data_IF_108353452782
#
_entry.id   IF_108353452782
#
_cell.length_a   1.000
_cell.length_b   1.000
_cell.length_c   1.000
_cell.angle_alpha   90.00
_cell.angle_beta   90.00
_cell.angle_gamma   90.00
#
_symmetry.space_group_name_H-M   'P 1'
#
loop_
_entity.id
_entity.type
_entity.pdbx_description
1 polymer ?
#
# COMPACT_ATOMS: atom_id res chain seq x y z
N UNK A 1 19.00 57.21 -39.25
CA UNK A 1 18.01 55.68 -39.32
C UNK A 1 18.36 54.90 -37.96
N UNK A 2 17.91 54.86 -37.27
CA UNK A 2 17.80 53.68 -35.83
C UNK A 2 17.00 53.06 -36.40
N UNK A 3 18.03 51.60 -36.45
CA UNK A 3 17.31 49.86 -36.89
C UNK A 3 16.86 49.70 -35.67
N UNK A 4 16.25 49.35 -35.27
CA UNK A 4 15.27 48.82 -34.27
C UNK A 4 15.22 47.39 -34.83
N UNK A 5 15.66 46.18 -33.71
CA UNK A 5 15.84 45.07 -33.73
C UNK A 5 14.75 44.61 -32.86
N UNK A 6 14.08 43.67 -33.11
CA UNK A 6 12.80 43.03 -32.70
C UNK A 6 13.22 41.49 -32.45
N UNK A 7 13.31 41.39 -30.75
CA UNK A 7 13.97 39.98 -30.37
C UNK A 7 12.32 38.82 -30.04
N UNK A 8 12.03 38.51 -31.19
CA UNK A 8 11.27 37.17 -30.70
C UNK A 8 11.72 36.37 -29.74
N UNK A 9 11.34 36.18 -28.83
CA UNK A 9 11.49 35.37 -27.47
C UNK A 9 10.40 34.51 -27.88
N UNK A 10 10.85 33.16 -28.56
CA UNK A 10 10.14 32.23 -29.06
C UNK A 10 10.38 31.05 -27.14
N UNK A 11 9.21 31.30 -26.09
CA UNK A 11 8.75 30.96 -25.28
C UNK A 11 8.21 29.27 -25.42
N UNK A 12 8.80 28.55 -25.40
CA UNK A 12 8.98 27.03 -25.84
C UNK A 12 7.88 26.53 -24.22
N UNK A 13 6.98 26.24 -24.12
CA UNK A 13 6.71 25.51 -23.42
C UNK A 13 6.47 24.28 -23.34
N UNK A 14 7.55 23.18 -23.01
CA UNK A 14 7.50 22.20 -22.23
C UNK A 14 6.58 21.68 -21.65
N UNK A 15 5.45 21.40 -22.13
CA UNK A 15 4.52 20.98 -21.56
C UNK A 15 4.62 19.28 -21.27
N UNK A 16 5.51 19.24 -20.09
CA UNK A 16 5.70 18.40 -19.21
C UNK A 16 4.65 17.24 -18.46
N UNK A 17 4.14 16.01 -19.46
CA UNK A 17 3.22 15.45 -20.03
C UNK A 17 3.54 14.74 -18.29
N UNK A 18 2.95 15.58 -17.11
CA UNK A 18 3.26 14.39 -16.18
C UNK A 18 3.20 12.82 -15.88
N UNK A 19 4.40 12.06 -16.04
CA UNK A 19 3.79 10.57 -16.33
C UNK A 19 2.88 10.62 -14.84
N UNK A 20 1.99 10.04 -14.71
CA UNK A 20 0.67 9.18 -14.20
C UNK A 20 1.46 8.08 -13.57
N UNK A 21 1.73 8.15 -11.74
CA UNK A 21 2.29 7.53 -10.94
C UNK A 21 0.80 6.56 -10.47
N UNK A 22 0.15 7.24 -10.21
CA UNK A 22 -1.34 6.39 -9.70
C UNK A 22 -2.45 6.07 -10.47
N UNK A 23 -3.40 4.97 -9.73
CA UNK A 23 -4.28 3.81 -10.92
C UNK A 23 -5.02 4.91 -11.44
N UNK A 24 -5.55 5.08 -12.54
CA UNK A 24 -7.11 5.68 -12.90
C UNK A 24 -8.16 5.48 -12.39
N UNK A 25 -8.27 6.20 -11.55
CA UNK A 25 -9.67 6.53 -10.77
C UNK A 25 -10.78 5.90 -11.36
N UNK A 26 -11.60 6.22 -12.37
CA UNK A 26 -12.81 5.37 -13.41
C UNK A 26 -12.22 3.69 -13.00
N UNK A 27 -11.14 3.70 -13.89
CA UNK A 27 -10.66 1.65 -14.00
C UNK A 27 -10.95 1.50 -12.44
N UNK A 28 -9.94 1.89 -11.54
CA UNK A 28 -10.76 1.18 -10.31
C UNK A 28 -11.61 1.29 -10.01
N UNK A 29 -12.63 1.72 -10.12
CA UNK A 29 -14.32 1.79 -9.48
C UNK A 29 -14.93 0.98 -10.66
N UNK A 30 -14.39 1.41 -12.05
CA UNK A 30 -15.05 0.44 -13.35
C UNK A 30 -15.01 -1.35 -12.56
N UNK A 31 -13.67 -1.34 -12.57
CA UNK A 31 -13.19 -2.94 -12.39
C UNK A 31 -13.78 -2.95 -10.88
N UNK A 32 -14.03 -2.77 -9.91
CA UNK A 32 -14.45 -2.93 -8.50
C UNK A 32 -16.21 -3.45 -8.92
N UNK A 33 -16.91 -2.08 -9.45
CA UNK A 33 -18.41 -2.48 -9.90
C UNK A 33 -18.36 -3.66 -10.93
N UNK A 34 -17.71 -4.03 -12.21
CA UNK A 34 -17.91 -5.27 -13.32
C UNK A 34 -17.40 -6.44 -11.87
N UNK A 35 -16.39 -6.83 -10.76
CA UNK A 35 -16.30 -7.98 -10.20
C UNK A 35 -17.38 -7.86 -9.14
N UNK A 36 -18.06 -7.20 -8.42
CA UNK A 36 -19.10 -7.22 -7.60
C UNK A 36 -20.54 -8.02 -7.94
N UNK A 37 -20.46 -7.41 -9.55
CA UNK A 37 -21.71 -7.91 -10.21
C UNK A 37 -21.41 -9.22 -11.20
N UNK A 38 -19.79 -9.49 -11.28
CA UNK A 38 -19.64 -10.78 -11.85
C UNK A 38 -19.22 -11.76 -11.06
N UNK A 39 -19.08 -11.97 -9.66
CA UNK A 39 -18.93 -12.38 -8.59
C UNK A 39 -19.22 -11.91 -6.91
N UNK A 40 -20.93 -12.08 -7.35
CA UNK A 40 -21.67 -11.86 -6.26
C UNK A 40 -21.39 -12.46 -4.98
N UNK A 41 -20.77 -13.50 -5.48
CA UNK A 41 -21.00 -14.98 -4.08
C UNK A 41 -19.06 -15.48 -4.01
N UNK A 42 -18.28 -14.44 -3.62
CA UNK A 42 -16.91 -15.37 -3.81
C UNK A 42 -16.63 -16.73 -3.24
N UNK A 43 -16.03 -17.88 -4.08
CA UNK A 43 -15.90 -19.09 -3.40
C UNK A 43 -14.46 -19.09 -2.71
N UNK A 44 -14.39 -20.22 -1.98
CA UNK A 44 -13.15 -20.76 -1.67
C UNK A 44 -12.50 -21.47 -3.06
N UNK A 45 -11.40 -20.59 -4.44
CA UNK A 45 -11.28 -20.41 -5.26
C UNK A 45 -10.01 -20.08 -6.24
N UNK A 46 -9.59 -20.17 -6.93
CA UNK A 46 -8.77 -19.41 -7.42
C UNK A 46 -9.17 -17.96 -7.91
N UNK A 47 -10.33 -18.60 -9.28
CA UNK A 47 -10.84 -17.71 -10.02
C UNK A 47 -12.45 -17.04 -9.10
N UNK A 48 -13.05 -16.24 -9.11
CA UNK A 48 -13.98 -16.28 -8.44
C UNK A 48 -14.14 -15.95 -7.40
N UNK A 49 -12.98 -16.07 -6.68
CA UNK A 49 -12.66 -16.20 -4.97
C UNK A 49 -11.74 -15.22 -4.38
N UNK A 50 -11.08 -15.77 -3.95
CA UNK A 50 -9.96 -14.89 -2.43
C UNK A 50 -9.48 -13.43 -3.03
N UNK A 51 -8.80 -13.84 -4.46
CA UNK A 51 -8.30 -12.67 -5.67
C UNK A 51 -9.35 -11.38 -5.46
N UNK A 52 -10.46 -11.78 -6.27
CA UNK A 52 -11.84 -10.90 -5.85
C UNK A 52 -11.94 -10.29 -4.25
N UNK A 53 -11.91 -10.97 -3.36
CA UNK A 53 -11.84 -10.55 -2.01
C UNK A 53 -11.11 -9.71 -1.75
N UNK A 54 -9.44 -9.61 -1.93
CA UNK A 54 -8.46 -9.22 -1.56
C UNK A 54 -8.60 -7.44 -2.01
N UNK A 55 -8.93 -7.87 -3.29
CA UNK A 55 -8.80 -6.84 -3.85
C UNK A 55 -9.94 -5.67 -3.51
N UNK A 56 -10.91 -6.01 -3.45
CA UNK A 56 -12.69 -5.44 -2.90
C UNK A 56 -11.98 -4.73 -1.64
N UNK A 57 -11.37 -5.48 -0.72
CA UNK A 57 -11.36 -5.43 0.78
C UNK A 57 -10.09 -4.30 0.85
N UNK A 58 -8.76 -4.11 -0.03
CA UNK A 58 -7.98 -3.76 0.08
C UNK A 58 -8.03 -1.67 -0.29
N UNK A 59 -9.05 -2.29 -1.44
CA UNK A 59 -9.05 -1.14 -2.47
C UNK A 59 -10.62 -0.12 -1.56
N UNK A 60 -11.06 -0.42 -0.36
CA UNK A 60 -12.20 -0.27 0.32
C UNK A 60 -13.58 -0.05 -0.02
N UNK A 61 -13.56 -1.36 -0.96
CA UNK A 61 -14.65 -1.34 -1.61
C UNK A 61 -15.74 -2.53 -0.63
N UNK A 62 -17.26 -2.81 -0.69
CA UNK A 62 -17.87 -3.67 -0.16
C UNK A 62 -17.40 -4.97 -0.62
N UNK A 63 -17.58 -6.20 0.62
CA UNK A 63 -16.90 -7.46 0.10
C UNK A 63 -18.50 -7.93 0.47
N UNK A 64 -18.89 -9.31 -0.39
CA UNK A 64 -20.53 -9.94 -0.12
C UNK A 64 -19.70 -10.65 1.47
N UNK A 65 -20.82 -10.40 2.21
CA UNK A 65 -20.88 -10.37 3.78
C UNK A 65 -20.74 -12.22 4.11
N UNK A 66 -21.44 -13.00 2.93
CA UNK A 66 -21.46 -14.03 2.88
C UNK A 66 -20.18 -14.86 2.71
N UNK A 67 -19.60 -14.24 2.10
CA UNK A 67 -17.66 -14.54 2.09
C UNK A 67 -17.34 -15.79 2.98
N UNK A 68 -17.56 -15.19 4.23
CA UNK A 68 -16.68 -15.64 5.32
C UNK A 68 -17.60 -17.09 6.07
N UNK A 69 -18.56 -17.13 5.70
CA UNK A 69 -19.73 -18.10 6.16
C UNK A 69 -19.32 -19.18 4.73
N UNK A 70 -19.04 -19.02 3.26
CA UNK A 70 -18.34 -19.45 2.60
C UNK A 70 -17.25 -20.78 3.28
N UNK A 71 -16.04 -19.45 3.81
CA UNK A 71 -14.98 -19.85 4.17
C UNK A 71 -15.01 -21.29 5.10
N UNK A 72 -16.04 -20.59 6.44
CA UNK A 72 -16.44 -21.28 7.55
C UNK A 72 -16.20 -22.88 7.08
N UNK A 73 -17.69 -23.15 6.19
CA UNK A 73 -18.55 -24.25 5.58
C UNK A 73 -17.50 -24.80 4.88
N UNK A 74 -16.72 -24.33 3.97
CA UNK A 74 -15.72 -25.00 3.23
C UNK A 74 -14.92 -25.74 4.30
N UNK A 75 -13.97 -24.77 4.81
CA UNK A 75 -13.02 -25.53 6.06
C UNK A 75 -13.29 -27.09 7.12
N UNK A 76 -15.32 -26.50 7.42
CA UNK A 76 -15.91 -27.66 7.65
C UNK A 76 -15.85 -28.75 7.44
N UNK A 77 -16.40 -28.93 6.20
CA UNK A 77 -16.87 -29.77 5.17
C UNK A 77 -15.26 -30.98 4.61
N UNK A 78 -14.29 -29.89 4.95
CA UNK A 78 -13.02 -30.52 4.63
C UNK A 78 -12.08 -30.96 5.45
N UNK A 79 -12.65 -31.02 6.97
CA UNK A 79 -11.89 -31.00 8.06
C UNK A 79 -10.52 -30.05 8.52
N UNK A 80 -11.03 -28.82 7.86
CA UNK A 80 -9.19 -27.94 7.99
C UNK A 80 -8.54 -28.33 6.66
N UNK A 81 -8.71 -29.58 5.73
CA UNK A 81 -7.55 -29.89 4.87
C UNK A 81 -7.72 -29.29 3.27
N UNK A 82 -7.66 -27.82 3.26
CA UNK A 82 -8.03 -27.39 1.68
C UNK A 82 -7.58 -28.09 0.68
N UNK A 83 -6.20 -28.33 0.49
CA UNK A 83 -5.51 -29.35 -0.57
C UNK A 83 -3.93 -30.15 0.33
N UNK A 84 -4.44 -31.62 0.01
CA UNK A 84 -3.35 -32.08 0.35
C UNK A 84 -1.93 -31.86 -0.26
N UNK A 85 -1.77 -31.09 -1.06
CA UNK A 85 -0.37 -31.15 -1.83
C UNK A 85 -0.15 -29.50 -2.27
N UNK A 86 -1.28 -28.67 -2.35
CA UNK A 86 -1.46 -27.44 -2.85
C UNK A 86 -1.08 -26.29 -1.59
N UNK A 87 -0.52 -25.86 -1.43
CA UNK A 87 -0.42 -25.18 0.04
C UNK A 87 -0.37 -23.94 -0.26
N UNK A 88 -0.28 -23.44 -1.57
CA UNK A 88 -0.65 -21.66 -2.17
C UNK A 88 -2.40 -21.59 -1.58
N UNK A 89 -3.12 -22.91 -1.74
CA UNK A 89 -4.82 -22.98 -1.37
C UNK A 89 -4.81 -22.29 0.05
N UNK A 90 -4.35 -22.52 1.26
CA UNK A 90 -4.14 -22.07 2.18
C UNK A 90 -3.80 -20.53 2.49
N UNK A 91 -2.67 -20.55 1.78
CA UNK A 91 -1.59 -18.96 1.32
C UNK A 91 -3.06 -18.34 1.05
N UNK A 92 -3.83 -18.15 -0.11
CA UNK A 92 -4.56 -17.43 -0.37
C UNK A 92 -5.93 -17.15 0.09
N UNK A 93 -6.84 -18.21 1.01
CA UNK A 93 -7.50 -17.83 2.11
C UNK A 93 -7.18 -17.52 3.49
N UNK A 94 -5.75 -17.24 3.72
CA UNK A 94 -5.35 -16.60 5.03
C UNK A 94 -4.60 -15.38 4.64
N UNK A 95 -4.76 -15.25 2.95
CA UNK A 95 -4.51 -13.26 2.68
C UNK A 95 -5.84 -12.75 2.66
N UNK A 96 -6.58 -13.44 2.06
CA UNK A 96 -8.36 -13.12 2.21
C UNK A 96 -9.07 -12.51 3.05
N UNK A 97 -8.63 -14.12 4.20
CA UNK A 97 -9.41 -13.78 5.74
C UNK A 97 -8.49 -12.28 6.48
N UNK A 98 -7.21 -12.28 6.13
CA UNK A 98 -6.51 -11.35 6.78
C UNK A 98 -7.19 -9.59 6.35
N UNK A 99 -7.54 -10.01 4.80
CA UNK A 99 -7.74 -8.60 4.32
C UNK A 99 -9.31 -8.08 4.52
N UNK A 100 -10.28 -9.33 4.61
CA UNK A 100 -11.55 -8.95 5.96
C UNK A 100 -11.15 -8.88 7.66
N UNK A 101 -10.32 -8.77 7.98
CA UNK A 101 -10.21 -8.22 9.66
C UNK A 101 -10.32 -10.04 10.61
N UNK A 102 -10.57 -10.95 9.69
CA UNK A 102 -10.79 -12.15 10.27
C UNK A 102 -9.53 -13.06 10.71
N UNK A 103 -9.44 -13.58 11.76
CA UNK A 103 -8.32 -14.76 12.15
C UNK A 103 -8.62 -15.87 11.57
N UNK A 104 -7.29 -15.88 10.87
CA UNK A 104 -6.91 -17.48 10.00
C UNK A 104 -6.76 -18.39 10.69
N UNK A 105 -6.25 -18.22 12.21
CA UNK A 105 -6.36 -19.40 13.38
C UNK A 105 -7.24 -19.60 13.80
N UNK A 106 -8.63 -19.34 13.80
CA UNK A 106 -9.97 -20.08 14.24
C UNK A 106 -11.06 -20.14 13.12
N UNK A 107 -10.82 -20.76 12.10
CA UNK A 107 -11.88 -21.00 11.27
C UNK A 107 -12.58 -22.05 11.20
N UNK A 108 -13.88 -22.34 11.76
CA UNK A 108 -14.64 -23.15 12.29
C UNK A 108 -13.83 -24.34 13.01
N UNK A 109 -12.85 -23.85 14.20
CA UNK A 109 -12.28 -24.71 15.19
C UNK A 109 -11.02 -25.01 14.86
N UNK A 110 -10.39 -24.80 13.28
CA UNK A 110 -9.36 -25.28 12.64
C UNK A 110 -8.29 -23.71 12.59
N UNK A 111 -6.56 -24.18 12.33
CA UNK A 111 -5.64 -23.03 12.25
C UNK A 111 -4.96 -23.43 10.81
N UNK A 112 -5.84 -22.39 9.77
CA UNK A 112 -5.36 -22.58 8.83
C UNK A 112 -3.63 -22.36 8.61
N UNK A 113 -3.19 -21.29 9.29
CA UNK A 113 -1.50 -21.09 9.33
C UNK A 113 -0.90 -22.18 9.45
N UNK A 114 -1.56 -23.54 10.48
CA UNK A 114 -0.45 -25.17 10.65
C UNK A 114 0.13 -25.34 9.44
N UNK A 115 -0.85 -25.73 8.66
CA UNK A 115 -0.20 -26.31 7.55
C UNK A 115 1.17 -25.89 6.79
N UNK A 116 1.33 -24.16 6.49
CA UNK A 116 2.49 -23.26 6.26
C UNK A 116 3.52 -23.83 7.47
N UNK A 117 3.74 -24.48 8.22
CA UNK A 117 4.65 -24.51 9.41
C UNK A 117 4.99 -26.01 9.01
N UNK A 118 4.78 -26.29 7.81
CA UNK A 118 5.69 -27.69 6.87
C UNK A 118 5.83 -27.49 6.07
N UNK A 119 6.95 -27.48 5.88
CA UNK A 119 8.22 -26.76 4.87
C UNK A 119 8.19 -27.77 3.84
N UNK A 120 8.59 -29.12 3.92
CA UNK A 120 8.48 -30.25 3.08
C UNK A 120 7.56 -30.17 2.10
N UNK A 121 6.43 -30.34 3.08
CA UNK A 121 4.74 -29.81 2.34
C UNK A 121 5.18 -28.90 1.61
N UNK A 122 4.81 -27.77 1.70
CA UNK A 122 5.37 -26.62 1.28
C UNK A 122 5.85 -25.89 0.26
N UNK A 123 6.76 -26.49 0.29
CA UNK A 123 7.67 -26.40 -1.42
C UNK A 123 7.39 -27.78 -2.17
N UNK A 124 6.63 -28.62 -2.03
CA UNK A 124 5.85 -29.23 -3.42
C UNK A 124 5.56 -28.40 -4.57
N UNK A 125 5.30 -27.73 -4.57
CA UNK A 125 4.98 -26.70 -5.24
C UNK A 125 5.97 -25.82 -6.06
N UNK A 126 7.23 -26.06 -5.98
CA UNK A 126 8.56 -25.53 -6.06
C UNK A 126 8.48 -23.84 -5.18
N UNK A 127 9.30 -23.27 -6.12
CA UNK A 127 8.95 -22.00 -5.45
C UNK A 127 8.10 -21.19 -5.29
N UNK A 128 6.91 -21.44 -5.71
CA UNK A 128 5.13 -21.10 -5.26
C UNK A 128 5.37 -21.10 -4.16
N UNK A 129 5.31 -22.21 -3.46
CA UNK A 129 4.69 -22.30 -2.17
C UNK A 129 5.72 -21.79 -1.30
N UNK A 130 6.69 -21.52 -1.17
CA UNK A 130 7.50 -20.72 -0.05
C UNK A 130 7.16 -19.19 -0.39
N UNK A 131 6.85 -18.81 -1.68
CA UNK A 131 6.59 -17.22 -1.76
C UNK A 131 5.40 -17.40 -1.50
N UNK A 132 4.29 -17.71 -1.55
CA UNK A 132 2.85 -17.40 -0.71
C UNK A 132 2.75 -17.68 0.48
N UNK A 133 3.39 -18.39 0.90
CA UNK A 133 3.20 -18.52 2.50
C UNK A 133 4.25 -17.56 3.37
N UNK A 134 5.07 -17.19 3.03
CA UNK A 134 5.76 -15.98 3.43
C UNK A 134 4.57 -14.74 3.58
N UNK A 135 4.41 -13.99 1.60
CA UNK A 135 2.93 -13.26 1.89
C UNK A 135 2.19 -13.45 2.61
N UNK A 136 1.54 -14.70 2.96
CA UNK A 136 0.60 -14.75 3.73
C UNK A 136 1.05 -15.00 4.98
N UNK A 137 2.03 -15.31 5.77
CA UNK A 137 2.05 -15.49 7.00
C UNK A 137 2.76 -14.10 7.57
N UNK A 138 3.25 -13.04 6.49
CA UNK A 138 3.22 -11.68 6.80
C UNK A 138 2.08 -10.95 6.87
N UNK A 139 1.54 -11.02 6.12
CA UNK A 139 0.70 -10.33 5.79
C UNK A 139 -0.34 -9.71 6.91
N UNK A 140 -0.60 -10.92 8.20
CA UNK A 140 -1.36 -10.54 9.48
C UNK A 140 -0.58 -10.70 10.64
N UNK A 141 1.04 -10.70 10.05
CA UNK A 141 2.00 -10.93 11.37
C UNK A 141 1.82 -12.31 12.15
N UNK A 142 1.43 -13.75 11.40
CA UNK A 142 1.09 -14.93 11.73
C UNK A 142 2.30 -15.33 12.61
N UNK A 143 2.56 -16.01 13.28
CA UNK A 143 3.99 -17.18 14.41
C UNK A 143 3.92 -17.44 13.16
N UNK A 144 5.63 -17.96 13.11
CA UNK A 144 6.27 -18.96 12.00
C UNK A 144 7.87 -18.69 12.55
N UNK A 145 8.50 -19.64 12.87
CA UNK A 145 9.70 -19.88 12.88
C UNK A 145 10.50 -20.03 11.43
N UNK A 146 9.90 -20.75 10.40
CA UNK A 146 9.89 -21.24 8.78
C UNK A 146 10.80 -20.00 8.54
N UNK A 147 10.08 -18.68 8.31
CA UNK A 147 10.24 -17.13 7.50
C UNK A 147 11.81 -17.28 7.01
N UNK A 148 12.78 -17.39 7.62
CA UNK A 148 13.88 -17.50 7.52
C UNK A 148 14.16 -18.87 6.48
N UNK A 149 14.16 -19.91 6.45
CA UNK A 149 14.12 -20.78 5.91
C UNK A 149 13.50 -20.96 4.47
N UNK A 150 12.09 -20.22 4.44
CA UNK A 150 11.57 -19.65 3.15
C UNK A 150 12.45 -18.57 2.24
N UNK A 151 12.68 -17.83 3.33
CA UNK A 151 13.39 -16.76 2.54
C UNK A 151 14.55 -17.35 1.53
N UNK A 152 15.44 -18.02 2.08
CA UNK A 152 16.73 -18.84 2.31
C UNK A 152 16.48 -19.80 1.06
N UNK A 153 15.41 -20.50 0.75
CA UNK A 153 15.01 -21.43 -0.06
C UNK A 153 14.45 -20.81 -1.52
N UNK A 154 13.99 -18.83 -1.42
CA UNK A 154 13.46 -18.44 -2.18
C UNK A 154 15.11 -17.86 -2.97
N UNK A 155 15.92 -17.30 -1.84
CA UNK A 155 17.44 -17.09 -2.45
C UNK A 155 18.39 -18.23 -3.44
N UNK A 156 17.71 -19.94 -2.68
CA UNK A 156 18.78 -20.46 -3.61
C UNK A 156 18.35 -20.66 -4.77
N UNK A 157 17.15 -20.45 -5.28
CA UNK A 157 16.19 -20.65 -6.32
C UNK A 157 16.59 -19.35 -7.36
N UNK A 158 17.93 -18.69 -6.72
CA UNK A 158 17.90 -17.45 -8.03
C UNK A 158 18.29 -17.93 -9.54
N UNK A 159 17.65 -17.52 -10.09
CA UNK A 159 18.47 -17.98 -11.80
C UNK A 159 19.77 -17.15 -12.21
N UNK A 160 20.30 -17.85 -12.67
CA UNK A 160 21.25 -17.12 -13.63
C UNK A 160 21.53 -15.77 -14.09
N UNK A 161 22.05 -14.40 -13.62
CA UNK A 161 21.43 -13.26 -14.02
C UNK A 161 20.53 -12.44 -13.19
N UNK A 162 20.13 -12.93 -12.18
CA UNK A 162 18.59 -12.33 -11.72
C UNK A 162 17.43 -12.95 -11.72
N UNK A 163 16.59 -12.56 -10.95
CA UNK A 163 15.11 -12.95 -10.95
C UNK A 163 15.35 -14.59 -10.46
N UNK A 164 13.65 -15.15 -10.74
CA UNK A 164 13.31 -16.18 -10.14
C UNK A 164 12.18 -17.14 -11.89
N UNK A 165 12.38 -18.32 -11.79
CA UNK A 165 11.28 -19.10 -12.73
C UNK A 165 11.32 -20.55 -11.87
N UNK A 166 9.77 -20.88 -12.67
CA UNK A 166 9.62 -22.27 -12.16
C UNK A 166 11.08 -23.56 -13.00
N UNK A 167 11.03 -22.94 -14.44
CA UNK A 167 11.73 -23.96 -15.52
C UNK A 167 13.53 -23.65 -15.23
N UNK A 168 13.74 -22.73 -14.27
CA UNK A 168 15.40 -22.39 -15.02
C UNK A 168 15.59 -21.33 -15.38
N UNK A 169 14.93 -20.62 -16.10
CA UNK A 169 15.49 -19.45 -17.18
C UNK A 169 14.11 -18.19 -16.40
N UNK A 170 14.74 -17.07 -15.77
CA UNK A 170 14.05 -16.19 -14.85
C UNK A 170 12.66 -15.61 -15.84
N UNK A 171 11.83 -15.66 -15.53
CA UNK A 171 10.03 -15.08 -15.81
C UNK A 171 9.81 -13.83 -15.32
N UNK A 172 9.10 -13.27 -16.30
CA UNK A 172 8.39 -12.08 -15.11
C UNK A 172 7.10 -12.39 -14.03
N UNK A 173 6.39 -13.53 -14.29
CA UNK A 173 5.76 -13.87 -12.86
C UNK A 173 6.27 -14.11 -11.73
N UNK A 174 6.91 -14.78 -11.79
CA UNK A 174 7.74 -15.80 -10.31
C UNK A 174 8.80 -14.67 -10.10
N UNK A 175 9.36 -13.97 -10.79
CA UNK A 175 10.25 -12.83 -10.19
C UNK A 175 9.48 -11.51 -9.71
N UNK A 176 8.31 -11.23 -10.27
CA UNK A 176 7.64 -10.24 -9.50
C UNK A 176 6.98 -10.57 -8.35
N UNK A 177 6.58 -12.33 -7.80
CA UNK A 177 6.19 -12.72 -6.74
C UNK A 177 7.35 -12.72 -6.06
N UNK A 178 8.36 -13.58 -6.36
CA UNK A 178 9.35 -13.43 -5.15
C UNK A 178 9.46 -12.17 -4.54
N UNK A 179 9.87 -10.94 -6.19
CA UNK A 179 10.07 -10.08 -4.58
C UNK A 179 9.10 -9.13 -3.90
N UNK A 180 7.77 -9.52 -4.39
CA UNK A 180 6.75 -9.57 -3.28
C UNK A 180 6.58 -9.86 -1.73
N UNK A 181 7.10 -11.65 -1.80
CA UNK A 181 7.75 -12.02 -0.66
C UNK A 181 8.85 -11.48 -0.17
N UNK A 182 9.80 -11.16 -0.94
CA UNK A 182 11.14 -10.67 -0.55
C UNK A 182 11.14 -9.36 -0.03
N UNK A 183 9.86 -8.38 0.25
CA UNK A 183 10.32 -7.10 0.26
C UNK A 183 10.21 -6.75 1.24
N UNK A 184 9.99 -7.49 2.69
CA UNK A 184 10.01 -7.01 4.08
C UNK A 184 11.50 -7.32 4.40
N UNK A 185 12.35 -8.19 3.92
CA UNK A 185 13.46 -8.80 4.39
C UNK A 185 15.00 -8.12 3.59
N UNK A 186 14.33 -6.44 3.19
CA UNK A 186 15.03 -5.86 2.25
C UNK A 186 16.40 -5.51 3.45
N UNK A 187 16.35 -5.31 4.79
CA UNK A 187 17.19 -5.30 5.57
C UNK A 187 18.15 -6.44 5.91
N UNK A 188 18.14 -7.71 5.27
CA UNK A 188 19.19 -8.73 4.91
C UNK A 188 19.99 -8.49 3.47
N UNK A 189 21.48 -8.37 3.50
CA UNK A 189 22.07 -8.35 2.83
C UNK A 189 22.03 -9.03 1.31
N UNK A 190 21.99 -10.20 1.48
CA UNK A 190 21.93 -11.43 0.93
C UNK A 190 19.84 -11.17 -0.46
N UNK A 191 19.52 -11.14 1.04
CA UNK A 191 17.93 -10.54 -0.28
C UNK A 191 18.02 -9.08 -0.67
N UNK A 192 18.59 -8.09 -0.24
CA UNK A 192 18.79 -6.80 -1.13
C UNK A 192 19.60 -7.43 -2.10
N UNK A 193 20.97 -7.96 -2.24
CA UNK A 193 21.45 -7.92 -3.50
C UNK A 193 20.77 -9.35 -4.46
N UNK A 194 20.30 -10.10 -4.21
CA UNK A 194 19.32 -10.72 -5.01
C UNK A 194 18.41 -9.59 -5.47
N UNK A 195 17.31 -8.70 -4.57
CA UNK A 195 16.82 -7.96 -5.03
C UNK A 195 17.25 -6.72 -6.23
N UNK A 196 18.21 -6.39 -6.30
CA UNK A 196 18.66 -5.65 -6.90
C UNK A 196 19.06 -6.24 -8.45
N UNK A 197 19.87 -6.96 -8.42
CA UNK A 197 19.72 -8.24 -9.68
C UNK A 197 18.58 -8.51 -10.46
N UNK A 198 17.40 -8.58 -10.02
CA UNK A 198 16.27 -8.72 -10.29
C UNK A 198 15.79 -7.98 -10.86
N UNK A 199 15.54 -6.77 -10.39
CA UNK A 199 15.15 -5.20 -10.68
C UNK A 199 16.24 -5.05 -11.52
N UNK A 200 16.94 -5.18 -11.74
CA UNK A 200 18.01 -4.83 -13.23
C UNK A 200 17.81 -5.69 -14.13
N UNK A 201 17.06 -7.23 -13.87
CA UNK A 201 16.79 -8.20 -14.88
C UNK A 201 15.74 -7.76 -15.47
N UNK A 202 14.52 -7.38 -14.74
CA UNK A 202 13.52 -6.72 -14.72
C UNK A 202 13.23 -5.29 -15.99
N UNK A 203 14.08 -4.39 -15.55
CA UNK A 203 14.12 -3.02 -16.22
C UNK A 203 14.76 -3.48 -17.37
N UNK A 204 15.54 -4.40 -17.97
CA UNK A 204 16.13 -4.83 -19.47
C UNK A 204 15.10 -5.73 -20.13
N UNK A 205 14.41 -6.51 -19.28
CA UNK A 205 12.86 -7.30 -20.00
C UNK A 205 11.70 -6.65 -20.41
N UNK A 206 11.42 -5.45 -19.77
CA UNK A 206 10.71 -4.61 -20.02
C UNK A 206 10.43 -4.17 -21.41
N UNK A 207 8.75 -4.93 -21.83
CA UNK A 207 8.46 -3.83 -23.13
C UNK A 207 8.60 -2.78 -23.48
N UNK A 208 8.65 -2.14 -24.91
CA UNK A 208 8.44 -0.88 -25.27
C UNK A 208 7.20 0.19 -24.77
N UNK A 209 6.25 -0.55 -23.89
CA UNK A 209 4.75 0.10 -24.18
C UNK A 209 4.97 0.43 -22.17
N UNK A 210 5.77 -0.23 -21.99
CA UNK A 210 5.70 -0.40 -20.12
C UNK A 210 5.06 -1.67 -20.08
N UNK A 211 4.60 -2.63 -20.35
CA UNK A 211 4.11 -4.39 -20.04
C UNK A 211 5.27 -5.41 -19.78
N UNK A 212 4.94 -6.07 -19.61
CA UNK A 212 5.57 -7.88 -19.56
C UNK A 212 5.57 -8.79 -20.23
N UNK A 213 6.64 -9.30 -20.49
CA UNK A 213 5.89 -10.77 -21.01
C UNK A 213 6.60 -12.04 -20.31
N UNK A 214 6.02 -13.12 -20.38
CA UNK A 214 6.16 -14.63 -19.71
C UNK A 214 6.57 -15.71 -21.22
N UNK A 215 7.52 -16.04 -21.73
CA UNK A 215 7.64 -16.79 -22.08
C UNK A 215 7.94 -16.50 -24.13
N UNK A 216 8.37 -15.37 -24.05
CA UNK A 216 7.75 -14.42 -25.06
C UNK A 216 6.58 -13.82 -25.57
N UNK A 217 5.38 -14.25 -24.38
CA UNK A 217 3.75 -13.79 -24.60
C UNK A 217 3.69 -12.61 -23.86
N UNK A 218 3.58 -11.27 -23.93
CA UNK A 218 3.15 -10.03 -23.39
C UNK A 218 1.75 -10.77 -22.86
N UNK A 219 1.69 -10.54 -21.63
CA UNK A 219 -0.24 -10.87 -21.05
C UNK A 219 0.27 -9.97 -19.65
N UNK A 220 -1.50 -9.38 -19.23
CA UNK A 220 -1.96 -9.22 -18.10
C UNK A 220 -0.80 -9.42 -17.12
N UNK A 221 -1.02 -10.63 -16.73
CA UNK A 221 -0.58 -11.17 -15.55
C UNK A 221 0.79 -10.89 -15.00
N UNK A 222 1.70 -11.07 -16.34
CA UNK A 222 3.04 -10.62 -15.81
C UNK A 222 3.48 -9.72 -15.41
N UNK A 223 2.29 -8.24 -15.83
CA UNK A 223 2.54 -6.62 -15.96
C UNK A 223 2.28 -7.04 -14.62
N UNK A 224 1.27 -7.39 -14.28
CA UNK A 224 0.52 -7.36 -12.77
C UNK A 224 1.25 -7.87 -11.64
N UNK A 225 2.15 -8.86 -11.61
CA UNK A 225 3.55 -9.14 -10.84
C UNK A 225 4.08 -8.26 -10.37
N UNK A 226 4.80 -7.61 -11.63
CA UNK A 226 5.60 -6.67 -11.72
C UNK A 226 5.55 -5.41 -10.89
N UNK A 227 4.40 -5.19 -11.27
CA UNK A 227 3.49 -3.67 -10.53
C UNK A 227 3.16 -3.64 -9.48
N UNK A 228 2.84 -4.95 -9.14
CA UNK A 228 2.35 -5.31 -7.42
C UNK A 228 3.73 -5.33 -6.66
N UNK A 229 5.17 -5.51 -7.21
CA UNK A 229 6.60 -5.65 -6.70
C UNK A 229 6.99 -4.66 -6.47
N UNK A 230 6.74 -3.66 -7.60
CA UNK A 230 7.13 -2.83 -7.46
C UNK A 230 6.88 -1.57 -5.58
N UNK A 231 5.36 -1.59 -5.94
CA UNK A 231 4.58 -1.06 -4.99
C UNK A 231 5.02 -1.62 -3.22
N UNK A 232 5.23 -3.25 -3.66
CA UNK A 232 5.46 -3.59 -1.93
C UNK A 232 6.76 -3.42 -1.58
N UNK A 233 8.01 -3.04 -2.74
CA UNK A 233 9.11 -2.67 -1.99
C UNK A 233 9.49 -1.33 -2.31
N UNK A 234 8.24 -0.86 -2.23
CA UNK A 234 7.88 1.04 -2.08
C UNK A 234 8.82 2.18 -3.50
N UNK A 235 8.81 1.15 -4.27
CA UNK A 235 9.82 1.94 -5.83
C UNK A 235 8.47 3.43 -6.42
N UNK A 236 8.61 3.75 -6.93
CA UNK A 236 7.45 4.77 -7.57
C UNK A 236 7.53 4.00 -9.02
N UNK A 237 6.29 3.44 -9.23
CA UNK A 237 5.97 3.56 -10.69
C UNK A 237 6.47 4.53 -11.91
N UNK A 238 7.18 5.79 -11.21
CA UNK A 238 7.98 6.67 -11.85
C UNK A 238 8.97 6.30 -12.29
N UNK A 239 9.93 5.38 -11.57
CA UNK A 239 10.82 5.38 -11.72
C UNK A 239 11.73 4.96 -12.08
N UNK A 240 12.71 5.13 -13.40
CA UNK A 240 13.11 5.85 -14.82
C UNK A 240 13.73 4.21 -15.27
N UNK A 241 14.10 3.39 -14.19
CA UNK A 241 14.90 1.98 -14.48
C UNK A 241 13.24 1.10 -15.10
N UNK A 242 11.62 1.78 -14.64
CA UNK A 242 10.71 1.44 -15.46
C UNK A 242 10.32 1.96 -15.95
N UNK A 243 10.30 2.72 -17.19
CA UNK A 243 9.68 3.88 -17.44
C UNK A 243 10.65 4.06 -19.44
N UNK A 244 10.01 3.09 -19.83
CA UNK A 244 10.31 2.32 -21.34
C UNK A 244 9.37 3.42 -22.34
N UNK A 245 10.29 4.05 -23.01
CA UNK A 245 9.57 5.51 -24.07
C UNK A 245 8.09 6.19 -23.76
N UNK A 246 8.66 6.86 -22.41
CA UNK A 246 7.54 7.64 -21.73
C UNK A 246 6.61 6.49 -21.20
N UNK A 247 6.47 5.63 -21.12
CA UNK A 247 5.70 4.23 -20.43
C UNK A 247 5.81 4.08 -19.38
N UNK A 248 5.19 3.71 -18.67
CA UNK A 248 5.57 3.27 -17.11
C UNK A 248 4.84 1.98 -16.78
N UNK A 249 5.12 1.20 -15.91
CA UNK A 249 4.51 -0.05 -15.72
C UNK A 249 2.64 -0.22 -15.59
N UNK A 250 2.36 0.89 -15.03
CA UNK A 250 0.94 1.36 -15.01
C UNK A 250 0.59 1.43 -16.75
N UNK A 251 1.37 2.20 -17.47
CA UNK A 251 0.64 2.69 -18.71
C UNK A 251 0.70 1.10 -19.52
N UNK A 252 1.64 0.04 -19.40
CA UNK A 252 1.89 -1.42 -19.88
C UNK A 252 0.43 -2.08 -19.34
N UNK A 253 -0.03 -1.58 -18.12
CA UNK A 253 -0.79 -2.67 -17.33
C UNK A 253 -2.34 -1.95 -17.82
N UNK A 254 -2.41 -0.93 -18.67
CA UNK A 254 -3.53 -0.05 -18.97
C UNK A 254 -4.10 -0.53 -20.45
N UNK A 255 -2.68 -1.15 -20.79
CA UNK A 255 -2.90 -1.52 -22.36
C UNK A 255 -4.06 -3.44 -22.51
N UNK A 256 -4.04 -3.73 -20.91
CA UNK A 256 -4.84 -5.13 -20.93
C UNK A 256 -6.03 -4.49 -20.58
N UNK A 257 -6.71 -3.22 -20.20
CA UNK A 257 -7.87 -2.71 -19.59
C UNK A 257 -8.86 -2.54 -20.57
N UNK A 258 -9.90 -3.45 -20.18
CA UNK A 258 -11.42 -2.78 -21.27
C UNK A 258 -12.52 -2.07 -20.12
N UNK A 259 -12.58 -0.70 -20.79
CA UNK A 259 -13.77 0.28 -19.61
C UNK A 259 -14.96 -0.48 -19.59
N UNK A 260 -15.35 -0.77 -18.01
CA UNK A 260 -16.58 -1.26 -17.56
C UNK A 260 -16.53 -2.70 -17.87
N UNK A 261 -15.57 -3.19 -18.29
CA UNK A 261 -15.69 -5.16 -18.33
C UNK A 261 -14.48 -5.46 -17.99
N UNK A 262 -13.31 -4.86 -17.06
CA UNK A 262 -11.87 -5.37 -16.78
C UNK A 262 -10.85 -5.74 -17.40
N UNK A 263 -9.89 -6.61 -17.33
CA UNK A 263 -9.14 -6.79 -17.79
C UNK A 263 -9.06 -8.05 -18.88
N UNK A 264 -8.35 -8.41 -20.33
CA UNK A 264 -7.72 -9.42 -20.71
C UNK A 264 -6.30 -9.82 -20.47
N UNK A 265 -6.40 -10.69 -20.83
CA UNK A 265 -5.10 -12.08 -20.58
C UNK A 265 -4.03 -11.56 -21.67
N UNK A 266 -4.48 -11.56 -22.86
CA UNK A 266 -4.06 -10.86 -23.77
C UNK A 266 -4.20 -9.69 -25.24
N UNK A 267 -3.69 -8.64 -25.34
CA UNK A 267 -4.34 -7.96 -26.57
C UNK A 267 -4.59 -8.38 -27.47
N UNK A 268 -5.98 -9.07 -27.63
CA UNK A 268 -6.53 -9.45 -29.23
C UNK A 268 -7.43 -8.08 -29.46
N UNK A 269 -7.72 -7.88 -30.41
CA UNK A 269 -8.64 -7.51 -31.12
C UNK A 269 -10.06 -8.37 -31.04
N UNK A 270 -11.22 -8.01 -30.25
CA UNK A 270 -11.82 -8.72 -30.24
C UNK A 270 -12.12 -10.14 -29.24
N UNK A 271 -11.50 -10.15 -28.08
CA UNK A 271 -11.01 -10.62 -27.37
C UNK A 271 -11.52 -10.37 -25.98
N UNK A 272 -12.90 -10.98 -25.41
CA UNK A 272 -13.50 -10.33 -24.29
C UNK A 272 -12.70 -10.56 -23.26
N UNK A 273 -13.04 -10.10 -21.87
CA UNK A 273 -12.12 -9.81 -20.67
C UNK A 273 -12.12 -11.40 -20.20
N UNK A 274 -11.00 -11.63 -19.30
CA UNK A 274 -10.72 -12.88 -18.36
C UNK A 274 -11.15 -12.45 -17.06
N UNK A 275 -11.55 -12.92 -16.42
CA UNK A 275 -11.78 -13.43 -14.88
C UNK A 275 -11.11 -12.83 -14.14
N UNK A 276 -9.82 -14.02 -14.15
CA UNK A 276 -8.88 -14.16 -13.51
C UNK A 276 -7.70 -12.82 -13.95
N UNK A 277 -7.48 -12.31 -15.35
CA UNK A 277 -6.43 -11.15 -15.33
C UNK A 277 -7.37 -10.19 -15.35
N UNK A 278 -8.78 -9.95 -14.99
CA UNK A 278 -9.57 -9.10 -14.60
C UNK A 278 -9.28 -8.67 -12.21
N UNK A 279 -9.64 -9.77 -12.08
CA UNK A 279 -8.49 -10.05 -10.53
C UNK A 279 -7.38 -9.37 -10.32
N UNK A 280 -6.70 -10.14 -10.94
CA UNK A 280 -5.39 -9.80 -10.78
C UNK A 280 -5.34 -7.99 -11.51
N UNK A 281 -5.53 -7.57 -12.20
CA UNK A 281 -5.33 -6.31 -12.42
C UNK A 281 -6.11 -4.98 -11.55
N UNK A 282 -7.35 -5.82 -11.16
CA UNK A 282 -7.78 -4.64 -10.19
C UNK A 282 -7.44 -4.59 -8.90
N UNK A 283 -6.33 -6.44 -7.90
CA UNK A 283 -5.45 -5.56 -7.50
C UNK A 283 -4.18 -5.19 -7.32
N UNK A 284 -3.76 -5.25 -8.37
CA UNK A 284 -2.42 -4.39 -9.10
C UNK A 284 -2.68 -2.85 -9.04
N UNK A 285 -4.15 -2.55 -9.33
CA UNK A 285 -4.50 -1.11 -9.93
C UNK A 285 -4.78 -0.83 -8.04
N UNK A 286 -5.13 -1.69 -6.92
CA UNK A 286 -5.25 -0.84 -5.66
C UNK A 286 -3.78 -1.07 -5.28
N UNK A 287 -3.52 -2.06 -5.22
CA UNK A 287 -1.47 -1.76 -4.35
C UNK A 287 -1.20 -0.53 -5.33
N UNK A 288 -1.36 0.17 -6.74
CA UNK A 288 -0.82 0.84 -7.66
C UNK A 288 -1.66 2.43 -6.19
N UNK A 289 -3.20 2.38 -6.45
CA UNK A 289 -3.63 3.47 -5.47
C UNK A 289 -3.20 3.58 -3.94
N UNK A 290 -2.81 2.38 -3.48
CA UNK A 290 -2.24 2.63 -2.04
C UNK A 290 -1.29 3.10 -2.03
N UNK A 291 -0.05 2.52 -2.67
CA UNK A 291 0.68 3.43 -2.65
C UNK A 291 1.03 4.72 -3.18
N UNK A 292 0.28 5.62 -4.09
CA UNK A 292 0.44 6.43 -4.34
C UNK A 292 -0.59 7.63 -3.28
N UNK A 293 -1.01 7.07 -2.38
CA UNK A 293 -1.81 7.38 -1.32
C UNK A 293 -1.46 6.84 0.09
N UNK A 294 0.18 6.81 -0.08
CA UNK A 294 0.60 6.55 1.19
C UNK A 294 0.49 5.72 2.63
N UNK A 295 -0.42 4.79 1.70
CA UNK A 295 -1.36 3.62 2.61
C UNK A 295 -0.55 2.79 2.93
N UNK A 296 -0.86 1.53 3.41
CA UNK A 296 -0.25 0.09 3.77
C UNK A 296 -0.19 -0.59 2.21
N UNK A 297 0.89 -1.62 2.21
CA UNK A 297 1.34 -1.83 0.96
C UNK A 297 0.11 -3.41 0.69
N UNK A 298 -0.20 -3.51 -0.53
CA UNK A 298 -1.56 -4.61 -1.05
C UNK A 298 -2.03 -5.79 0.58
N UNK A 299 -0.76 -6.32 0.63
CA UNK A 299 -0.27 -7.82 1.51
C UNK A 299 0.04 -7.31 2.88
N UNK A 300 0.34 -5.71 2.99
CA UNK A 300 0.14 -5.50 5.13
C UNK A 300 -0.93 -5.42 4.90
N UNK A 301 -1.52 -6.33 5.84
CA UNK A 301 -2.75 -6.47 6.38
C UNK A 301 -2.53 -6.45 7.75
N UNK A 302 -1.39 -6.63 8.76
CA UNK A 302 -1.14 -6.51 9.80
C UNK A 302 -1.21 -5.48 10.29
N UNK A 303 -1.85 -6.01 11.95
CA UNK A 303 -2.70 -4.60 12.32
C UNK A 303 -0.75 -3.89 13.34
N UNK A 304 0.14 -4.64 13.03
CA UNK A 304 1.42 -4.07 13.47
C UNK A 304 1.92 -3.46 11.79
N UNK A 305 1.31 -2.38 11.64
CA UNK A 305 1.55 -1.16 10.60
C UNK A 305 2.98 -1.11 10.47
N UNK A 306 3.85 -0.85 11.51
CA UNK A 306 5.13 -0.67 11.60
C UNK A 306 5.58 -1.42 12.71
N UNK A 307 7.37 -1.79 11.93
CA UNK A 307 8.17 -3.02 12.19
C UNK A 307 8.76 -2.33 14.00
N UNK A 308 8.47 -1.40 13.91
CA UNK A 308 9.29 -0.82 15.30
C UNK A 308 8.24 -0.24 16.50
N UNK A 309 7.34 -0.29 16.33
CA UNK A 309 5.94 -0.92 17.68
C UNK A 309 5.79 -1.60 18.14
N UNK A 310 6.13 -2.84 17.54
CA UNK A 310 5.60 -4.29 17.59
C UNK A 310 5.16 -4.30 19.17
N UNK A 311 6.16 -3.44 20.37
CA UNK A 311 5.97 -3.88 21.63
C UNK A 311 5.75 -2.38 22.42
N UNK A 312 5.73 -1.57 21.53
CA UNK A 312 5.08 -0.09 21.91
C UNK A 312 4.13 0.27 22.66
N UNK A 313 4.17 1.17 23.57
CA UNK A 313 3.08 1.12 24.77
C UNK A 313 1.84 2.34 23.69
N UNK A 314 2.55 3.20 22.76
CA UNK A 314 1.22 3.43 22.32
C UNK A 314 1.03 2.51 20.39
N UNK A 315 1.52 1.59 20.95
CA UNK A 315 1.07 0.85 19.20
C UNK A 315 -0.58 0.89 18.95
N UNK A 316 -1.40 0.41 20.10
CA UNK A 316 -2.98 0.65 19.43
C UNK A 316 -3.11 2.01 18.60
N UNK A 317 -2.79 3.09 19.94
CA UNK A 317 -2.72 4.01 19.44
C UNK A 317 -2.46 4.72 17.58
N UNK A 318 -0.77 4.31 17.39
CA UNK A 318 -0.73 4.67 16.25
C UNK A 318 -0.84 3.49 15.07
N UNK A 319 -1.51 2.12 15.40
CA UNK A 319 -1.97 1.84 14.25
C UNK A 319 -3.37 1.89 14.10
N UNK A 320 -4.29 2.54 15.07
CA UNK A 320 -5.69 2.66 14.20
C UNK A 320 -5.46 4.48 13.67
N UNK A 321 -4.93 5.06 14.08
CA UNK A 321 -4.64 6.62 13.04
C UNK A 321 -3.79 6.38 11.88
N UNK A 322 -3.32 5.01 11.92
CA UNK A 322 -2.27 4.85 10.43
C UNK A 322 -3.75 4.29 9.39
N UNK A 323 -4.41 3.28 10.31
CA UNK A 323 -5.56 2.75 9.13
C UNK A 323 -6.66 3.51 9.45
N UNK A 324 -6.56 4.83 9.96
CA UNK A 324 -7.85 5.92 9.25
C UNK A 324 -7.11 6.90 8.49
N UNK A 325 -5.58 6.35 8.08
CA UNK A 325 -4.95 7.49 6.93
C UNK A 325 -4.78 9.21 7.50
N UNK A 326 -4.57 8.84 8.86
CA UNK A 326 -4.46 10.02 10.02
C UNK A 326 -3.10 10.44 9.62
N UNK A 327 -2.15 9.46 9.94
CA UNK A 327 -0.71 9.14 9.95
C UNK A 327 -0.53 7.95 9.37
N UNK A 328 0.94 8.67 8.76
CA UNK A 328 2.14 7.97 8.14
C UNK A 328 2.93 7.26 8.56
N UNK A 329 3.55 6.61 8.30
CA UNK A 329 4.78 5.72 8.31
C UNK A 329 6.17 6.99 8.00
N UNK A 330 7.70 6.35 8.05
CA UNK A 330 8.45 6.70 7.38
C UNK A 330 8.91 6.08 6.15
N UNK A 331 7.63 5.77 5.16
CA UNK A 331 8.20 4.58 3.92
C UNK A 331 9.11 3.54 3.86
N UNK A 332 9.83 3.40 5.02
CA UNK A 332 10.90 1.85 5.06
C UNK A 332 10.21 1.12 5.94
N UNK A 333 8.58 1.25 6.51
CA UNK A 333 8.43 -0.10 7.34
C UNK A 333 8.07 0.30 8.63
N UNK A 334 8.79 1.41 8.98
CA UNK A 334 8.70 2.16 10.27
C UNK A 334 8.10 3.51 11.11
N UNK A 335 7.59 3.32 12.08
CA UNK A 335 6.87 4.87 12.32
C UNK A 335 7.60 5.92 12.90
N UNK A 336 9.03 5.36 13.29
CA UNK A 336 10.20 6.02 14.16
C UNK A 336 9.64 6.89 15.40
N UNK A 337 8.54 6.59 16.08
CA UNK A 337 8.27 6.64 17.41
C UNK A 337 8.65 7.89 18.43
N UNK A 338 9.99 7.51 18.46
CA UNK A 338 10.69 8.43 18.91
C UNK A 338 11.53 9.58 18.41
N UNK A 339 10.91 9.84 16.97
CA UNK A 339 11.62 10.81 16.47
C UNK A 339 10.49 12.01 17.03
N UNK A 340 11.07 13.17 16.56
CA UNK A 340 10.11 14.73 16.47
C UNK A 340 9.24 14.96 15.08
N UNK A 341 8.40 15.30 14.98
CA UNK A 341 7.95 16.16 13.51
C UNK A 341 7.57 17.82 13.65
N UNK A 342 7.56 17.82 12.33
CA UNK A 342 7.24 19.78 11.80
C UNK A 342 5.96 19.93 12.09
N UNK A 343 5.83 21.22 12.52
CA UNK A 343 4.67 21.80 12.55
C UNK A 343 3.41 21.39 11.64
N UNK A 344 4.25 21.72 10.61
CA UNK A 344 3.48 21.25 8.62
C UNK A 344 2.89 20.02 9.05
N UNK A 345 3.55 19.05 9.41
CA UNK A 345 3.43 17.27 9.32
C UNK A 345 2.40 17.26 10.28
N UNK A 346 2.73 18.32 12.15
CA UNK A 346 1.03 17.63 12.58
C UNK A 346 0.46 18.55 12.52
N UNK A 347 0.24 19.48 11.41
CA UNK A 347 -1.27 20.19 11.41
C UNK A 347 -1.66 19.62 10.17
N UNK A 348 -0.99 19.08 9.02
CA UNK A 348 -2.03 18.08 8.29
C UNK A 348 -2.68 16.89 9.07
N UNK A 349 -1.92 15.99 10.23
CA UNK A 349 -2.67 15.17 10.61
C UNK A 349 -4.07 15.64 11.73
N UNK A 350 -3.65 16.36 12.28
CA UNK A 350 -5.11 17.67 12.55
C UNK A 350 -5.94 17.54 11.98
N UNK A 351 -5.67 17.88 10.86
CA UNK A 351 -6.68 18.29 9.49
C UNK A 351 -7.07 16.82 9.14
N UNK A 352 -6.68 15.97 9.08
CA UNK A 352 -7.35 14.76 8.80
C UNK A 352 -7.80 14.26 9.50
N UNK A 353 -7.26 14.21 10.94
CA UNK A 353 -8.43 13.66 11.83
C UNK A 353 -9.49 14.40 12.31
N UNK A 354 -10.03 15.65 11.97
CA UNK A 354 -10.99 16.17 12.05
C UNK A 354 -11.98 16.15 10.72
N UNK A 355 -11.41 14.90 9.87
CA UNK A 355 -11.99 15.10 8.26
C UNK A 355 -12.40 16.26 7.44
N UNK A 356 -11.46 17.03 8.11
CA UNK A 356 -11.31 18.78 7.36
C UNK A 356 -11.02 18.34 5.84
N UNK A 357 -11.98 19.54 4.40
CA UNK A 357 -11.64 18.96 3.17
C UNK A 357 -10.19 20.32 3.15
N UNK A 358 -9.11 19.86 2.65
CA UNK A 358 -7.97 20.89 2.47
C UNK A 358 -8.50 21.49 1.71
N UNK A 359 -8.70 23.24 1.12
CA UNK A 359 -9.17 23.65 0.46
C UNK A 359 -8.57 25.38 0.19
N UNK A 360 -8.11 25.72 2.02
CA UNK A 360 -7.23 27.39 1.48
C UNK A 360 -6.17 27.71 1.74
N UNK A 361 -5.71 28.64 1.11
CA UNK A 361 -4.66 28.80 0.60
C UNK A 361 -3.65 29.42 2.25
N UNK A 362 -2.69 29.27 2.83
CA UNK A 362 -1.98 29.65 3.92
C UNK A 362 -1.69 31.33 3.44
N UNK A 363 -2.10 31.95 4.66
CA UNK A 363 -1.66 33.12 4.31
C UNK A 363 -0.61 34.11 5.46
N UNK A 364 0.52 33.03 5.35
CA UNK A 364 1.60 32.53 5.58
C UNK A 364 2.68 33.37 4.76
N UNK A 365 3.86 34.02 5.28
CA UNK A 365 4.75 34.70 3.89
C UNK A 365 5.68 33.33 3.91
N UNK A 366 5.84 32.09 4.68
CA UNK A 366 6.97 30.86 4.85
C UNK A 366 6.31 29.89 4.27
N UNK A 367 4.79 29.95 3.58
CA UNK A 367 4.17 28.29 3.18
C UNK A 367 3.60 29.02 1.93
N UNK A 368 5.05 28.21 1.33
CA UNK A 368 4.40 28.82 -0.70
C UNK A 368 3.38 27.95 -1.02
N UNK A 369 2.09 28.63 -1.79
CA UNK A 369 1.23 28.22 -1.93
C UNK A 369 1.35 26.80 -3.03
N UNK A 370 2.62 26.53 -3.13
CA UNK A 370 3.17 25.01 -3.86
C UNK A 370 3.23 24.47 -2.77
N UNK A 371 3.54 24.15 -1.73
CA UNK A 371 4.09 23.32 -0.51
C UNK A 371 2.66 22.57 -0.07
N UNK A 372 3.08 21.27 -0.70
CA UNK A 372 2.39 20.36 0.12
C UNK A 372 1.51 20.16 1.14
N UNK A 373 1.94 21.44 1.98
CA UNK A 373 1.20 21.17 3.46
C UNK A 373 0.36 22.99 3.37
N UNK A 374 0.36 23.48 2.64
CA UNK A 374 0.02 24.73 2.60
C UNK A 374 -1.89 24.51 2.57
N UNK A 375 -2.13 23.71 1.83
CA UNK A 375 -4.25 23.12 2.06
C UNK A 375 -4.66 23.15 3.37
N UNK A 376 -3.58 22.55 4.03
CA UNK A 376 -3.71 21.77 5.21
C UNK A 376 -3.25 23.18 6.22
N UNK A 377 -2.40 23.61 6.21
CA UNK A 377 -1.78 24.62 7.32
C UNK A 377 -3.07 26.40 7.00
N UNK A 378 -3.71 26.92 5.94
CA UNK A 378 -4.52 27.19 5.53
C UNK A 378 -5.69 26.91 5.87
N UNK A 379 -5.92 25.84 5.69
CA UNK A 379 -7.57 25.17 6.68
C UNK A 379 -7.89 25.18 7.91
N UNK A 380 -6.68 24.64 8.41
CA UNK A 380 -6.33 24.62 10.21
C UNK A 380 -6.35 25.99 10.43
N UNK A 381 -5.63 26.89 9.64
CA UNK A 381 -5.88 28.23 9.96
C UNK A 381 -7.34 29.00 9.94
N UNK A 382 -8.02 29.00 8.90
CA UNK A 382 -9.39 28.92 8.87
C UNK A 382 -10.16 28.36 10.00
N UNK A 383 -10.62 27.86 10.56
CA UNK A 383 -10.87 26.78 11.67
C UNK A 383 -9.89 26.86 13.30
N UNK A 384 -9.18 28.14 13.32
CA UNK A 384 -8.79 28.54 14.17
C UNK A 384 -7.84 27.20 14.95
N UNK A 385 -7.66 25.99 14.63
CA UNK A 385 -6.94 25.42 15.17
C UNK A 385 -5.40 25.88 15.48
N UNK A 386 -4.91 26.82 13.96
CA UNK A 386 -3.35 26.86 14.30
C UNK A 386 -3.08 28.69 14.30
N UNK A 387 -2.17 29.03 14.73
CA UNK A 387 -1.94 30.15 14.63
C UNK A 387 -0.20 30.14 13.88
N UNK A 388 -0.03 31.58 13.70
CA UNK A 388 1.49 31.83 13.33
C UNK A 388 2.27 31.83 14.39
N UNK A 389 3.54 31.93 14.03
CA UNK A 389 5.00 32.00 15.36
C UNK A 389 5.09 33.40 15.07
N UNK A 390 4.12 34.69 14.53
CA UNK A 390 4.30 36.07 14.97
C UNK A 390 4.89 36.20 13.42
N UNK A 391 4.83 37.81 13.64
CA UNK A 391 5.64 38.35 12.32
C UNK A 391 4.69 38.08 10.43
N UNK A 392 3.82 36.95 10.81
CA UNK A 392 2.83 36.37 9.45
C UNK A 392 3.74 35.36 9.19
N UNK A 393 4.25 34.58 10.09
CA UNK A 393 4.87 33.28 9.69
C UNK A 393 4.26 32.03 10.90
N UNK A 394 4.59 30.95 9.89
CA UNK A 394 3.76 29.60 10.13
C UNK A 394 5.31 28.83 10.53
N UNK A 395 6.35 28.92 10.51
CA UNK A 395 7.21 28.37 10.57
C UNK A 395 7.39 26.50 10.09
N UNK A 396 6.87 26.36 8.87
CA UNK A 396 6.70 25.32 8.97
C UNK A 396 7.31 23.55 9.14
N UNK A 397 9.10 24.14 8.66
CA UNK A 397 9.85 22.75 8.87
C UNK A 397 10.33 23.23 10.59
N UNK A 398 9.98 24.09 11.63
CA UNK A 398 10.40 24.07 12.80
C UNK A 398 9.43 22.82 13.48
N UNK A 399 10.44 22.14 14.80
CA UNK A 399 10.41 20.95 15.05
C UNK A 399 9.35 21.61 16.05
N UNK A 400 7.65 20.88 16.37
CA UNK A 400 6.83 20.74 16.53
C UNK A 400 6.81 21.05 18.39
N UNK A 401 6.34 21.59 19.52
CA UNK A 401 7.04 21.38 21.09
C UNK A 401 5.48 20.91 21.54
N UNK A 402 5.97 20.61 22.85
CA UNK A 402 4.18 19.57 23.48
C UNK A 402 3.69 20.68 23.39
N UNK A 403 3.49 21.95 24.27
CA UNK A 403 2.92 22.93 24.42
C UNK A 403 2.38 23.21 23.30
N UNK A 404 3.08 23.47 21.86
CA UNK A 404 2.22 24.00 21.06
C UNK A 404 1.36 22.62 20.54
N UNK A 405 1.90 21.57 20.64
CA UNK A 405 0.89 20.07 20.18
C UNK A 405 -0.53 20.46 20.90
N UNK A 406 -0.48 20.36 22.01
CA UNK A 406 -1.81 20.47 23.14
C UNK A 406 -2.52 21.57 22.85
N UNK A 407 -2.14 22.64 22.53
CA UNK A 407 -3.02 23.55 22.29
C UNK A 407 -3.40 23.44 21.17
N UNK A 408 -3.03 22.94 19.81
CA UNK A 408 -3.56 22.48 18.47
C UNK A 408 -4.72 21.19 18.85
N UNK A 409 -4.31 20.49 19.82
CA UNK A 409 -5.36 19.46 20.30
C UNK A 409 -6.54 20.16 20.92
N UNK A 410 -6.36 21.32 21.76
CA UNK A 410 -7.41 21.49 22.82
C UNK A 410 -8.49 22.52 21.51
N UNK A 411 -7.80 22.91 20.57
CA UNK A 411 -8.45 24.08 19.59
C UNK A 411 -9.15 23.00 19.15
N UNK A 412 -9.11 21.80 18.33
CA UNK A 412 -9.18 20.63 17.46
C UNK A 412 -10.28 20.36 18.05
N UNK A 413 -10.39 19.88 19.80
CA UNK A 413 -11.42 19.21 20.40
C UNK A 413 -12.65 19.87 20.35
N UNK A 414 -12.38 21.39 20.39
CA UNK A 414 -13.10 22.60 20.58
C UNK A 414 -14.16 22.81 19.15
N UNK A 415 -13.29 22.21 18.42
CA UNK A 415 -14.35 22.33 16.92
C UNK A 415 -14.88 20.95 16.98
N UNK A 416 -14.87 20.44 17.73
CA UNK A 416 -15.50 19.32 17.54
C UNK A 416 -16.98 19.05 18.77
N UNK A 417 -17.24 19.74 19.39
CA UNK A 417 -17.87 20.54 20.44
C UNK A 417 -17.64 19.60 21.71
N UNK A 418 -16.48 19.66 21.98
CA UNK A 418 -15.68 19.32 23.60
C UNK A 418 -14.74 20.04 24.12
N UNK A 419 -14.70 19.97 25.50
CA UNK A 419 -13.53 20.51 25.90
C UNK A 419 -12.14 19.12 26.23
N UNK A 420 -11.44 19.20 26.05
CA UNK A 420 -10.45 18.70 26.41
C UNK A 420 -9.75 18.76 27.97
N UNK A 421 -9.11 17.71 28.86
CA UNK A 421 -8.38 18.33 29.56
C UNK A 421 -6.77 18.71 29.28
N UNK A 422 -6.29 18.92 28.45
CA UNK A 422 -5.23 19.35 27.78
C UNK A 422 -4.85 20.50 28.63
N UNK A 423 -4.00 20.45 29.54
CA UNK A 423 -3.56 21.14 30.89
C UNK A 423 -2.75 22.36 29.98
N UNK A 424 -3.46 23.38 29.89
CA UNK A 424 -2.92 24.58 29.40
C UNK A 424 -1.77 25.29 30.12
N UNK A 425 -1.94 25.10 31.46
CA UNK A 425 -1.04 25.27 32.06
C UNK A 425 0.60 24.22 32.29
N UNK A 426 0.53 23.43 32.23
CA UNK A 426 2.09 22.72 31.98
C UNK A 426 2.75 22.84 30.81
N UNK A 427 3.51 23.53 30.56
CA UNK A 427 4.86 24.26 29.91
C UNK A 427 5.66 23.15 29.66
N UNK A 428 5.55 21.75 29.59
CA UNK A 428 6.71 20.84 29.01
C UNK A 428 7.13 21.87 28.08
N UNK A 429 8.62 22.49 27.99
CA UNK A 429 9.75 22.73 27.35
C UNK A 429 10.45 22.05 26.35
N UNK A 430 9.66 20.90 26.06
CA UNK A 430 10.22 20.15 25.14
C UNK A 430 9.93 19.60 24.05
N UNK A 431 10.78 19.22 22.61
CA UNK A 431 9.68 18.78 21.53
C UNK A 431 9.12 17.89 21.92
N UNK A 432 7.97 17.42 21.13
CA UNK A 432 6.87 16.06 21.57
C UNK A 432 7.41 15.07 20.33
N UNK A 433 6.90 13.80 20.66
CA UNK A 433 7.36 12.38 19.87
C UNK A 433 6.48 12.04 18.91
N UNK A 434 6.85 11.42 18.25
CA UNK A 434 5.29 10.96 16.85
C UNK A 434 4.48 10.08 17.76
N UNK A 435 4.64 9.25 18.90
CA UNK A 435 4.32 8.25 19.41
C UNK A 435 2.93 9.21 20.71
N UNK A 436 3.91 10.06 20.97
CA UNK A 436 2.84 11.20 22.07
C UNK A 436 1.79 11.94 21.11
N UNK A 437 2.41 12.21 20.03
CA UNK A 437 1.22 12.98 19.26
C UNK A 437 0.26 12.27 18.63
N UNK A 438 0.36 10.83 18.40
CA UNK A 438 -0.52 9.53 18.05
C UNK A 438 -1.41 9.60 19.36
N UNK A 439 -0.76 8.86 20.86
CA UNK A 439 -1.64 9.31 21.25
C UNK A 439 -2.66 10.11 21.99
N UNK A 440 -2.63 11.52 21.63
CA UNK A 440 -3.25 12.61 21.78
C UNK A 440 -3.99 12.68 20.79
N UNK A 441 -3.95 12.68 19.72
CA UNK A 441 -4.53 12.43 19.07
C UNK A 441 -6.12 11.26 18.63
N UNK A 442 -5.14 10.22 19.25
CA UNK A 442 -6.41 9.11 19.84
C UNK A 442 -6.94 9.27 20.76
N UNK A 443 -6.40 9.26 21.74
CA UNK A 443 -7.69 10.01 22.83
C UNK A 443 -8.66 11.32 22.42
N UNK A 444 -8.32 12.40 22.30
CA UNK A 444 -9.18 13.42 21.50
C UNK A 444 -10.58 12.57 20.69
N UNK A 445 -10.06 11.95 19.66
CA UNK A 445 -10.72 11.41 18.57
C UNK A 445 -11.86 10.37 19.07
N UNK A 446 -10.96 9.56 20.22
CA UNK A 446 -11.77 8.23 21.53
C UNK A 446 -12.64 9.53 21.74
N UNK A 447 -12.27 10.25 22.90
CA UNK A 447 -13.91 11.00 23.61
C UNK A 447 -14.53 11.83 22.43
N UNK A 448 -14.50 12.08 21.13
CA UNK A 448 -15.48 13.04 20.86
C UNK A 448 -16.47 11.51 19.76
N UNK A 449 -15.84 10.20 20.26
CA UNK A 449 -16.50 9.18 20.00
C UNK A 449 -16.36 8.90 18.26
N UNK A 450 -15.53 9.25 17.62
CA UNK A 450 -14.67 8.91 16.00
C UNK A 450 -13.82 7.43 15.90
N UNK A 451 -13.97 7.06 17.33
CA UNK A 451 -12.78 5.61 16.71
C UNK A 451 -13.63 4.70 16.61
#
# INVERSE_FOLDING_TARGET
MKRMFAFFLALVMCLTVGVSAAAPASALADTAAYLQKTVPSPQVASVGGEWTVIGLARGGYAVPASYYQTVEATVRACGGVLHERKYTEYSRVILALNAIGKDPTKVAGFDLTKPLQDFEKTVWQGINGPIWALIALDSGGHASSLRQRYVDYILEKECAGGGWSLSGSADADITGMALQALAKYQNQAAVKAATDRALVWLSKTQNADGSFSTAGKENCESTVQVLVALCELGIPLTDSRFVKNEKTVMDGLMTYYVPGDGFTHVRQAGGGNDLMSTEQGFYALVAADRAAGGKSSLYCMDKAAFSDIASHPDRAAIETLADKGILNGMGDGTFAPNKTMTRAEYCTMVVKALELTPKANADYSDVPASAWYAPFVGTASDHGIVNGVGGGRFDPGGTITYWQAAVMIARAAKALGFETAADADAQPQGNILRCEIARMLYEMLKEAGKL
#
